data_IF_575088152010
#
_entry.id   IF_575088152010
#
_cell.length_a   1.000
_cell.length_b   1.000
_cell.length_c   1.000
_cell.angle_alpha   90.00
_cell.angle_beta   90.00
_cell.angle_gamma   90.00
#
_symmetry.space_group_name_H-M   'P 1'
#
loop_
_entity.id
_entity.type
_entity.pdbx_description
1 polymer ?
#
# COMPACT_ATOMS: atom_id res chain seq x y z
N UNK A 1 -14.74 -6.78 4.29
CA UNK A 1 -16.16 -6.89 5.44
C UNK A 1 -15.11 -7.68 6.61
N UNK A 2 -15.23 -7.13 7.77
CA UNK A 2 -14.36 -7.59 8.68
C UNK A 2 -15.43 -8.41 9.40
N UNK A 3 -14.50 -9.89 9.55
CA UNK A 3 -15.11 -10.84 10.33
C UNK A 3 -15.06 -10.76 11.88
N UNK A 4 -15.68 -11.39 12.70
CA UNK A 4 -15.60 -11.24 13.73
C UNK A 4 -16.02 -12.22 14.56
N UNK A 5 -14.87 -13.25 14.95
CA UNK A 5 -15.72 -14.37 15.49
C UNK A 5 -16.38 -14.80 16.82
N UNK A 6 -16.42 -13.22 17.34
CA UNK A 6 -17.94 -13.23 18.81
C UNK A 6 -19.23 -13.01 17.89
N UNK A 7 -18.83 -12.36 16.86
CA UNK A 7 -20.95 -12.20 16.31
C UNK A 7 -20.85 -12.88 14.93
N UNK A 8 -22.19 -14.21 15.53
CA UNK A 8 -22.70 -15.25 14.46
C UNK A 8 -23.00 -14.58 13.36
N UNK A 9 -23.46 -13.34 13.58
CA UNK A 9 -23.81 -12.80 12.15
C UNK A 9 -22.40 -12.68 10.93
N UNK A 10 -21.36 -12.32 11.29
CA UNK A 10 -20.27 -12.77 10.26
C UNK A 10 -19.29 -13.42 10.08
N UNK A 11 -19.80 -15.04 10.88
CA UNK A 11 -19.19 -16.21 10.75
C UNK A 11 -20.00 -16.82 9.09
N UNK A 12 -18.69 -17.31 8.22
CA UNK A 12 -18.80 -17.93 7.01
C UNK A 12 -20.13 -19.27 7.27
N UNK A 13 -20.86 -19.46 6.43
CA UNK A 13 -22.12 -20.68 6.42
C UNK A 13 -21.49 -21.43 4.72
N UNK A 14 -20.90 -21.06 4.80
CA UNK A 14 -20.07 -21.86 3.80
C UNK A 14 -18.43 -22.07 3.74
N UNK A 15 -18.01 -23.19 2.94
CA UNK A 15 -16.55 -23.68 3.28
C UNK A 15 -16.27 -22.64 1.91
N UNK A 16 -15.39 -21.97 1.58
CA UNK A 16 -14.67 -21.30 0.56
C UNK A 16 -13.08 -22.51 0.23
N UNK A 17 -12.78 -22.98 -0.84
CA UNK A 17 -11.70 -23.65 -1.49
C UNK A 17 -10.69 -22.95 -1.55
N UNK A 18 -9.94 -23.97 -0.76
CA UNK A 18 -8.21 -23.67 -1.20
C UNK A 18 -7.79 -22.79 -1.74
N UNK A 19 -6.97 -21.49 -2.05
CA UNK A 19 -6.59 -20.57 -3.25
C UNK A 19 -7.53 -20.10 -3.77
N UNK A 20 -9.05 -20.27 -3.75
CA UNK A 20 -10.03 -19.51 -4.27
C UNK A 20 -9.86 -17.80 -4.32
N UNK A 21 -9.83 -17.68 -2.84
CA UNK A 21 -9.68 -15.99 -3.04
C UNK A 21 -8.50 -15.75 -3.32
N UNK A 22 -7.31 -15.83 -4.02
CA UNK A 22 -6.32 -15.76 -4.87
C UNK A 22 -6.36 -15.97 -5.69
N UNK A 23 -7.31 -16.82 -6.24
CA UNK A 23 -7.31 -16.51 -7.84
C UNK A 23 -8.58 -16.00 -8.63
N UNK A 24 -9.56 -15.35 -7.37
CA UNK A 24 -10.17 -14.80 -7.71
C UNK A 24 -10.15 -13.08 -7.76
N UNK A 25 -9.10 -12.88 -6.86
CA UNK A 25 -8.47 -11.47 -6.94
C UNK A 25 -7.65 -11.23 -7.68
N UNK A 26 -6.80 -12.29 -8.44
CA UNK A 26 -6.07 -12.11 -9.48
C UNK A 26 -6.65 -12.26 -10.57
N UNK A 27 -7.71 -12.58 -10.93
CA UNK A 27 -9.01 -12.85 -11.99
C UNK A 27 -9.39 -11.17 -12.24
N UNK A 28 -10.17 -10.17 -11.39
CA UNK A 28 -10.11 -9.05 -11.35
C UNK A 28 -9.07 -8.47 -11.60
N UNK A 29 -7.67 -8.51 -11.22
CA UNK A 29 -6.54 -7.25 -11.58
C UNK A 29 -5.80 -7.96 -12.80
N UNK A 30 -6.28 -9.19 -13.07
CA UNK A 30 -5.77 -9.69 -14.54
C UNK A 30 -6.84 -8.65 -16.02
N UNK A 31 -8.05 -8.71 -15.41
CA UNK A 31 -8.88 -8.32 -16.18
C UNK A 31 -8.74 -6.54 -16.32
N UNK A 32 -8.48 -5.85 -15.22
CA UNK A 32 -8.74 -4.67 -15.16
C UNK A 32 -7.73 -3.80 -14.75
N UNK A 33 -6.29 -4.20 -14.33
CA UNK A 33 -5.37 -3.62 -14.02
C UNK A 33 -4.02 -3.70 -15.39
N UNK A 34 -4.59 -3.95 -16.08
CA UNK A 34 -3.62 -3.57 -17.39
C UNK A 34 -1.84 -4.25 -17.26
N UNK A 35 -1.51 -3.14 -17.38
CA UNK A 35 0.47 -3.48 -17.12
C UNK A 35 0.83 -3.80 -15.86
N UNK A 36 -0.46 -2.82 -14.95
CA UNK A 36 0.10 -2.76 -13.72
C UNK A 36 0.04 -4.06 -12.67
N UNK A 37 -0.67 -5.06 -13.53
CA UNK A 37 -0.55 -6.23 -12.96
C UNK A 37 0.65 -7.32 -12.51
N UNK A 38 1.68 -6.76 -13.33
CA UNK A 38 2.98 -7.13 -13.22
C UNK A 38 3.51 -6.61 -11.15
N UNK A 39 2.57 -5.64 -11.10
CA UNK A 39 3.14 -5.21 -9.51
C UNK A 39 2.49 -6.02 -8.67
N UNK A 40 1.35 -6.95 -8.96
CA UNK A 40 0.71 -8.06 -7.90
C UNK A 40 1.45 -8.95 -8.23
N UNK A 41 1.69 -9.12 -9.25
CA UNK A 41 2.65 -10.63 -8.85
C UNK A 41 3.99 -11.11 -8.27
N UNK A 42 4.65 -9.51 -8.06
CA UNK A 42 5.51 -9.42 -6.96
C UNK A 42 5.70 -9.56 -5.57
N UNK A 43 4.26 -9.92 -5.33
CA UNK A 43 3.56 -10.25 -3.56
C UNK A 43 3.60 -11.67 -3.28
N UNK A 44 4.04 -12.07 -2.81
CA UNK A 44 4.26 -13.64 -2.33
C UNK A 44 3.27 -14.55 -2.40
N UNK A 45 1.58 -14.16 -2.49
CA UNK A 45 0.27 -14.40 -2.72
C UNK A 45 0.05 -15.04 -4.04
N UNK A 46 1.13 -14.21 -4.75
CA UNK A 46 0.81 -13.97 -5.89
C UNK A 46 1.35 -14.43 -7.22
N UNK A 47 3.08 -14.95 -6.57
CA UNK A 47 4.34 -14.89 -7.45
C UNK A 47 4.24 -16.17 -7.94
N UNK A 48 2.98 -16.92 -7.49
CA UNK A 48 3.00 -18.62 -8.24
C UNK A 48 2.52 -17.90 -9.69
N UNK A 49 1.41 -17.77 -10.11
CA UNK A 49 0.80 -16.82 -11.47
C UNK A 49 2.44 -16.10 -12.29
N UNK A 50 2.83 -15.36 -11.79
CA UNK A 50 4.54 -15.35 -12.71
C UNK A 50 5.65 -17.01 -12.96
N UNK A 51 5.83 -17.72 -11.91
CA UNK A 51 6.49 -18.60 -12.23
C UNK A 51 6.02 -20.17 -12.89
N UNK A 52 4.50 -19.61 -13.05
CA UNK A 52 3.49 -20.90 -13.42
C UNK A 52 3.73 -22.04 -12.91
N UNK A 53 4.05 -22.06 -11.30
CA UNK A 53 3.67 -22.82 -10.09
C UNK A 53 1.60 -22.59 -9.78
N UNK A 54 1.77 -21.28 -10.56
CA UNK A 54 -0.40 -21.66 -10.13
C UNK A 54 -0.93 -21.10 -11.61
N UNK A 55 -1.76 -21.68 -11.89
CA UNK A 55 -2.69 -21.53 -13.29
C UNK A 55 -3.19 -20.39 -13.63
N UNK A 56 -3.09 -19.44 -14.51
CA UNK A 56 -4.06 -18.28 -15.03
C UNK A 56 -5.24 -18.50 -14.76
N UNK A 57 -6.03 -17.82 -14.49
CA UNK A 57 -7.61 -18.00 -14.82
C UNK A 57 -7.99 -17.30 -16.20
N UNK A 58 -8.67 -17.90 -16.76
CA UNK A 58 -9.33 -17.55 -18.24
C UNK A 58 -9.95 -16.06 -18.15
N UNK A 59 -10.05 -15.78 -18.89
CA UNK A 59 -10.59 -13.94 -18.61
C UNK A 59 -10.74 -13.08 -20.02
N UNK A 60 -10.86 -14.43 -20.86
CA UNK A 60 -11.25 -13.98 -22.57
C UNK A 60 -12.57 -13.55 -22.44
N UNK A 61 -13.75 -13.89 -21.57
CA UNK A 61 -15.32 -13.20 -21.59
C UNK A 61 -14.86 -12.05 -21.17
N UNK A 62 -14.11 -11.58 -20.14
CA UNK A 62 -14.42 -10.63 -19.39
C UNK A 62 -13.52 -9.61 -20.40
N UNK A 63 -12.44 -9.32 -21.08
CA UNK A 63 -11.80 -8.71 -22.18
C UNK A 63 -13.21 -8.57 -23.37
N UNK A 64 -13.78 -9.48 -23.60
CA UNK A 64 -15.17 -9.09 -24.57
C UNK A 64 -16.24 -8.08 -23.59
N UNK A 65 -16.62 -8.33 -22.55
CA UNK A 65 -17.52 -7.02 -22.30
C UNK A 65 -16.10 -6.09 -21.76
N UNK A 66 -15.09 -5.80 -21.54
CA UNK A 66 -14.33 -4.36 -21.49
C UNK A 66 -13.71 -4.17 -22.96
N UNK A 67 -14.16 -4.67 -23.88
CA UNK A 67 -13.98 -3.61 -25.49
C UNK A 67 -15.04 -2.86 -26.04
N UNK A 68 -16.50 -4.16 -25.49
CA UNK A 68 -17.65 -4.02 -25.92
C UNK A 68 -18.30 -2.69 -25.33
N UNK A 69 -17.69 -2.36 -23.86
CA UNK A 69 -18.23 -1.50 -23.38
C UNK A 69 -17.46 -0.19 -23.26
N UNK A 70 -16.11 -0.10 -24.43
CA UNK A 70 -15.24 0.81 -24.36
C UNK A 70 -14.27 1.23 -23.11
N UNK A 71 -14.10 -0.02 -22.20
CA UNK A 71 -13.51 0.78 -20.90
C UNK A 71 -12.47 1.51 -21.41
N UNK A 72 -11.68 2.48 -20.37
CA UNK A 72 -10.79 2.85 -20.37
C UNK A 72 -9.70 2.09 -19.17
N UNK A 73 -8.62 2.37 -19.75
CA UNK A 73 -7.63 1.71 -18.92
C UNK A 73 -7.26 2.09 -17.27
N UNK A 74 -6.34 1.42 -17.07
CA UNK A 74 -6.79 1.10 -15.56
C UNK A 74 -5.51 2.82 -15.15
N UNK A 75 -4.28 3.35 -15.99
CA UNK A 75 -3.72 4.67 -15.77
C UNK A 75 -4.78 5.51 -15.89
N UNK A 76 -6.35 5.66 -16.28
CA UNK A 76 -6.87 6.75 -16.27
C UNK A 76 -7.91 6.65 -15.43
N UNK A 77 -8.00 5.36 -14.70
CA UNK A 77 -8.70 5.50 -13.43
C UNK A 77 -7.82 6.13 -12.30
N UNK A 78 -6.53 5.62 -12.43
CA UNK A 78 -5.84 6.20 -11.03
C UNK A 78 -5.57 7.63 -11.41
N UNK A 79 -5.87 8.24 -12.64
CA UNK A 79 -4.94 9.70 -12.55
C UNK A 79 -6.76 10.46 -12.23
N UNK A 80 -7.90 10.21 -12.97
CA UNK A 80 -8.98 10.60 -12.37
C UNK A 80 -9.40 10.48 -10.95
N UNK A 81 -8.83 9.74 -9.96
CA UNK A 81 -8.35 9.41 -8.97
C UNK A 81 -7.08 9.58 -8.12
N UNK A 82 -7.00 10.53 -8.89
CA UNK A 82 -5.23 11.11 -8.33
C UNK A 82 -5.13 11.46 -6.97
N UNK A 83 -6.36 12.49 -6.63
CA UNK A 83 -6.21 12.71 -5.37
C UNK A 83 -5.96 11.57 -3.88
N UNK A 84 -6.95 10.90 -4.19
CA UNK A 84 -6.65 9.38 -3.48
C UNK A 84 -5.32 8.46 -3.63
N UNK A 85 -4.94 8.35 -4.64
CA UNK A 85 -4.13 7.67 -5.35
C UNK A 85 -2.68 8.19 -5.47
N UNK A 86 -2.42 9.45 -5.83
CA UNK A 86 -0.86 9.95 -6.47
C UNK A 86 -0.66 10.90 -4.80
N UNK A 87 -2.15 12.14 -4.61
CA UNK A 87 -1.96 13.04 -3.91
C UNK A 87 -2.45 12.65 -2.34
N UNK A 88 -2.94 11.33 -2.11
CA UNK A 88 -2.48 10.86 -0.14
C UNK A 88 -1.39 9.99 -0.33
N UNK A 89 -0.52 9.32 -1.16
CA UNK A 89 0.34 8.72 -1.61
C UNK A 89 0.14 7.33 -1.04
N UNK A 90 -1.14 7.11 -1.45
CA UNK A 90 -0.96 5.12 -2.27
C UNK A 90 -0.26 5.00 -3.28
N UNK A 91 0.20 5.31 -4.38
CA UNK A 91 0.89 5.49 -5.51
C UNK A 91 2.39 6.07 -5.04
N UNK A 92 3.33 6.07 -4.79
CA UNK A 92 4.25 6.94 -4.55
C UNK A 92 5.12 7.64 -6.17
N UNK A 93 5.43 8.28 -5.83
CA UNK A 93 6.57 8.81 -7.07
C UNK A 93 7.56 8.37 -6.84
N UNK A 94 7.97 8.78 -5.31
CA UNK A 94 9.67 8.30 -4.89
C UNK A 94 9.43 7.36 -3.75
N UNK A 95 10.37 6.22 -3.57
CA UNK A 95 10.68 5.51 -2.42
C UNK A 95 11.82 5.43 -2.22
N UNK A 96 12.12 5.85 -1.03
CA UNK A 96 13.89 6.85 -0.09
C UNK A 96 13.74 6.31 1.45
N UNK A 97 15.18 5.96 1.54
CA UNK A 97 15.32 5.65 2.96
C UNK A 97 15.11 6.81 4.15
N UNK A 98 15.02 6.88 5.23
CA UNK A 98 15.39 8.26 6.19
C UNK A 98 16.44 7.87 7.49
N UNK A 99 17.36 8.57 6.98
CA UNK A 99 18.84 8.48 7.16
C UNK A 99 18.93 9.17 8.23
N UNK A 100 19.49 8.99 9.69
CA UNK A 100 19.79 9.99 10.77
C UNK A 100 21.39 10.46 10.29
N UNK A 101 21.25 11.58 9.92
CA UNK A 101 23.16 12.43 9.77
C UNK A 101 24.22 11.91 11.19
N UNK A 102 23.30 11.92 12.64
CA UNK A 102 24.50 11.74 13.66
C UNK A 102 24.85 10.35 13.34
N UNK A 103 24.07 9.65 13.59
CA UNK A 103 23.92 7.55 14.15
C UNK A 103 24.80 7.42 12.57
N UNK A 104 24.06 8.19 11.37
CA UNK A 104 24.42 7.24 9.77
C UNK A 104 24.10 6.26 9.65
N UNK A 105 22.36 5.67 10.69
CA UNK A 105 21.86 4.52 10.33
C UNK A 105 20.57 5.04 10.27
N UNK A 106 19.65 4.03 9.58
CA UNK A 106 18.04 4.25 8.23
C UNK A 106 17.21 3.85 9.38
N UNK A 107 16.28 4.73 9.11
CA UNK A 107 14.70 3.68 9.74
C UNK A 107 13.73 3.10 9.79
N UNK A 108 13.68 1.96 10.71
CA UNK A 108 12.91 0.88 10.08
C UNK A 108 11.91 0.37 10.82
N UNK A 109 10.69 0.40 9.82
CA UNK A 109 9.84 -0.54 10.95
C UNK A 109 9.57 -1.59 10.48
N UNK A 110 9.15 -2.67 12.12
CA UNK A 110 9.28 -4.19 12.45
C UNK A 110 8.31 -4.14 12.91
N UNK A 111 7.19 -4.74 12.31
CA UNK A 111 5.30 -5.29 12.72
C UNK A 111 5.14 -3.96 12.02
N UNK A 112 4.08 -4.06 12.80
CA UNK A 112 2.99 -2.63 12.96
C UNK A 112 2.92 -1.45 14.16
N UNK A 113 3.95 -1.29 14.61
CA UNK A 113 3.83 -0.12 15.42
C UNK A 113 5.42 -0.40 16.02
N UNK A 114 6.46 -1.01 15.65
CA UNK A 114 7.76 -0.75 16.31
C UNK A 114 8.29 -0.18 15.28
N UNK A 115 9.99 0.60 15.72
CA UNK A 115 10.60 1.91 14.92
C UNK A 115 11.74 1.61 15.83
N UNK A 116 12.79 1.45 14.51
CA UNK A 116 14.15 1.24 15.03
C UNK A 116 15.12 2.06 14.21
N UNK A 117 15.93 2.34 14.46
CA UNK A 117 17.22 2.75 13.69
C UNK A 117 18.35 1.46 13.83
N UNK A 118 18.75 1.03 12.50
CA UNK A 118 19.49 -0.12 11.97
C UNK A 118 20.42 0.43 10.78
N UNK A 119 21.19 -0.58 10.54
CA UNK A 119 22.34 0.01 9.80
C UNK A 119 21.35 0.06 7.55
N UNK A 120 21.96 0.84 7.06
CA UNK A 120 21.04 1.30 5.63
C UNK A 120 21.38 0.40 4.89
N UNK A 121 20.07 -0.32 4.76
CA UNK A 121 20.13 -1.41 3.79
C UNK A 121 19.00 -1.38 2.63
N UNK A 122 19.87 -1.57 1.57
CA UNK A 122 19.00 -1.25 0.30
C UNK A 122 18.03 -2.60 -0.19
N UNK A 123 17.92 -3.63 0.36
CA UNK A 123 16.83 -4.97 0.84
C UNK A 123 15.86 -4.97 1.89
N UNK A 124 16.30 -4.17 2.82
CA UNK A 124 14.88 -3.83 3.93
C UNK A 124 14.47 -2.83 3.40
N UNK A 125 12.88 -3.92 3.25
CA UNK A 125 11.77 -3.26 2.75
C UNK A 125 10.55 -2.33 3.97
N UNK A 126 11.66 -2.52 5.29
CA UNK A 126 11.06 -1.90 6.59
C UNK A 126 11.60 -0.85 6.37
N UNK A 127 12.86 -0.58 5.91
CA UNK A 127 13.54 1.03 5.69
C UNK A 127 13.02 1.77 4.18
N UNK A 128 12.19 1.17 3.73
CA UNK A 128 11.43 2.08 2.66
C UNK A 128 10.62 2.67 2.84
N UNK A 129 10.55 4.36 2.42
CA UNK A 129 9.77 5.24 3.02
C UNK A 129 9.34 6.10 2.08
N UNK A 130 7.86 6.36 1.93
CA UNK A 130 7.21 7.28 1.14
C UNK A 130 6.62 8.75 1.79
N UNK A 131 6.23 9.68 0.62
CA UNK A 131 5.37 10.54 1.09
C UNK A 131 3.84 9.68 1.18
N UNK A 132 3.12 10.12 2.30
CA UNK A 132 2.15 9.39 2.59
C UNK A 132 0.86 10.67 3.13
N UNK A 133 -0.31 10.66 3.18
CA UNK A 133 -0.80 11.64 3.64
C UNK A 133 -1.28 13.17 2.83
N UNK A 134 -2.53 13.16 2.49
CA UNK A 134 -2.38 14.42 1.72
C UNK A 134 -2.40 16.04 2.02
N UNK A 135 -2.23 16.71 2.05
CA UNK A 135 -1.37 18.47 2.56
C UNK A 135 -2.69 19.02 1.94
N UNK A 136 -3.30 18.57 3.81
CA UNK A 136 -4.78 19.43 3.52
C UNK A 136 -4.97 20.77 3.74
N UNK A 137 -4.37 21.58 2.80
CA UNK A 137 -4.49 23.12 2.54
C UNK A 137 -4.00 24.11 4.13
N UNK A 138 -3.53 22.93 4.97
CA UNK A 138 -3.50 23.67 6.76
C UNK A 138 -1.76 23.58 6.82
N UNK A 139 -1.41 22.27 6.23
CA UNK A 139 -0.17 21.76 6.43
C UNK A 139 -0.64 20.01 6.92
N UNK A 140 0.05 18.66 6.91
CA UNK A 140 0.83 18.61 6.75
C UNK A 140 0.67 17.35 5.99
N UNK A 141 2.30 16.59 4.87
CA UNK A 141 2.32 14.83 4.69
C UNK A 141 2.47 14.13 5.87
N UNK A 142 2.63 13.02 5.47
CA UNK A 142 3.14 12.06 6.36
C UNK A 142 4.32 11.19 5.80
N UNK A 143 4.88 10.32 6.53
CA UNK A 143 5.42 9.03 5.81
C UNK A 143 5.30 7.84 5.86
N UNK A 144 4.77 7.04 5.13
CA UNK A 144 4.11 5.81 5.09
C UNK A 144 5.33 5.11 4.84
N UNK A 145 5.04 4.16 5.25
CA UNK A 145 5.99 2.58 5.29
C UNK A 145 5.82 2.13 3.65
N UNK A 146 6.90 1.46 2.92
CA UNK A 146 6.19 1.16 1.32
C UNK A 146 5.46 0.24 1.69
N UNK A 147 4.66 -0.18 0.60
CA UNK A 147 3.86 -1.47 0.57
C UNK A 147 3.17 -1.77 1.72
N UNK A 148 2.72 -1.13 2.97
CA UNK A 148 1.82 -1.32 4.16
C UNK A 148 0.81 0.15 4.10
N UNK A 149 -0.01 -0.22 4.98
CA UNK A 149 -0.75 0.91 5.57
C UNK A 149 -0.29 1.85 6.86
N UNK A 150 0.72 1.52 7.20
CA UNK A 150 1.46 1.88 7.96
C UNK A 150 2.25 3.51 8.13
N UNK A 151 1.81 4.53 8.63
CA UNK A 151 2.79 5.90 8.88
C UNK A 151 3.37 6.02 10.32
N UNK A 152 4.67 6.53 9.80
CA UNK A 152 5.17 7.25 10.74
C UNK A 152 3.84 8.28 11.93
N UNK A 153 4.52 7.85 13.53
CA UNK A 153 3.21 8.84 14.46
C UNK A 153 4.01 8.84 15.48
N UNK A 154 4.18 10.37 15.74
CA UNK A 154 4.68 10.82 17.16
C UNK A 154 3.20 11.20 17.84
N UNK A 155 3.50 10.97 19.22
CA UNK A 155 2.69 11.60 20.02
C UNK A 155 2.59 12.86 20.49
N UNK A 156 4.17 13.31 20.62
CA UNK A 156 4.85 14.98 20.94
C UNK A 156 5.58 14.69 21.30
N UNK A 157 6.54 15.78 21.30
CA UNK A 157 7.64 16.25 21.72
C UNK A 157 8.72 15.37 22.70
N UNK A 158 9.70 14.58 22.33
CA UNK A 158 10.15 13.75 23.94
C UNK A 158 9.65 12.48 24.51
N UNK A 159 8.63 12.08 23.50
CA UNK A 159 8.08 10.74 23.16
C UNK A 159 8.72 9.73 22.29
N UNK A 160 8.23 8.46 22.41
CA UNK A 160 8.65 7.37 21.49
C UNK A 160 7.72 7.67 19.94
N UNK A 161 8.10 7.28 19.15
CA UNK A 161 7.72 6.85 17.69
C UNK A 161 7.46 5.92 17.07
N UNK A 162 6.42 5.82 17.05
CA UNK A 162 5.68 4.49 16.45
C UNK A 162 5.13 4.82 15.01
N UNK A 163 4.74 3.25 14.71
CA UNK A 163 3.55 3.72 13.25
C UNK A 163 2.44 3.52 13.53
N UNK A 164 1.58 3.72 13.10
CA UNK A 164 -0.38 3.72 12.88
C UNK A 164 -1.14 3.22 11.59
N UNK A 165 -2.06 3.16 11.74
CA UNK A 165 -2.86 3.28 10.07
C UNK A 165 -2.64 4.49 9.76
N UNK A 166 -2.07 4.55 8.57
CA UNK A 166 -2.18 6.10 7.59
C UNK A 166 -3.37 7.07 7.84
N UNK A 167 -3.71 7.76 7.96
CA UNK A 167 -4.76 8.74 7.77
C UNK A 167 -4.44 9.25 5.95
N UNK A 168 -5.48 9.04 5.10
CA UNK A 168 -5.50 9.13 3.90
C UNK A 168 -5.88 10.94 3.59
N UNK A 169 -6.38 11.72 4.05
CA UNK A 169 -6.66 13.01 4.61
C UNK A 169 -5.76 13.75 5.33
N UNK A 170 -5.07 13.48 6.00
CA UNK A 170 -3.93 13.91 7.15
C UNK A 170 -4.49 14.59 8.21
N UNK A 171 -6.34 13.92 8.62
CA UNK A 171 -6.60 13.97 9.37
C UNK A 171 -6.24 13.79 10.90
N UNK A 172 -4.84 13.30 11.06
CA UNK A 172 -4.07 12.38 12.54
C UNK A 172 -2.97 13.38 12.58
N UNK A 173 -2.91 14.21 13.32
CA UNK A 173 -1.77 15.52 13.91
C UNK A 173 -0.84 14.59 14.65
N UNK A 174 -0.60 13.68 14.67
CA UNK A 174 0.56 12.85 15.04
C UNK A 174 1.12 12.32 13.48
N UNK A 175 0.87 12.63 12.79
CA UNK A 175 1.41 11.23 11.35
C UNK A 175 2.27 12.76 10.78
N UNK A 176 1.70 14.49 10.97
CA UNK A 176 2.38 15.56 10.28
C UNK A 176 3.57 15.76 10.54
N UNK A 177 4.33 15.39 9.28
CA UNK A 177 5.32 16.21 8.90
C UNK A 177 5.64 17.19 7.45
N UNK A 178 6.14 18.15 8.29
CA UNK A 178 7.06 19.29 7.38
C UNK A 178 7.80 19.14 6.37
N UNK A 179 7.72 18.53 5.31
CA UNK A 179 9.10 18.47 4.26
C UNK A 179 9.62 20.26 3.79
N UNK A 180 10.96 20.54 4.15
CA UNK A 180 10.91 21.61 3.53
C UNK A 180 11.48 21.12 1.83
N UNK A 181 10.45 21.96 0.86
CA UNK A 181 11.28 21.26 -0.67
C UNK A 181 12.54 22.03 -0.54
N UNK A 182 13.57 21.77 -0.43
CA UNK A 182 15.04 22.20 -1.09
C UNK A 182 14.41 22.58 -2.55
N UNK A 183 14.71 23.34 -2.80
CA UNK A 183 14.19 24.30 -4.11
C UNK A 183 15.54 23.44 -5.69
#
# INVERSE_FOLDING_TARGET
MWRVASNPKTRPRYTVPGGAVVTNRYRAASAWFDEWLEKLETFPAFSGFKTGAMAKPDISNILEIKENLKCKPFAWFLYRFRALYFDAGLVPRQVFHLKDDISGMCLEARGSTNIVLTPCSDTSKGQLWHRGNRDGNKCCSGFRNWNTDQCLSGSGIGQDVSTNVCSTYGEFYDQWIKLEQNQ
#
